data_IF_732387030558
#
_entry.id   IF_732387030558
#
_cell.length_a   1.000
_cell.length_b   1.000
_cell.length_c   1.000
_cell.angle_alpha   90.00
_cell.angle_beta   90.00
_cell.angle_gamma   90.00
#
_symmetry.space_group_name_H-M   'P 1'
#
loop_
_entity.id
_entity.type
_entity.pdbx_description
1 polymer ?
#
# COMPACT_ATOMS: atom_id res chain seq x y z
N UNK A 1 25.23 0.37 16.36
CA UNK A 1 24.53 -0.66 15.64
C UNK A 1 23.49 -0.50 16.45
N UNK A 2 22.51 -0.70 15.42
CA UNK A 2 21.18 -1.46 15.67
C UNK A 2 21.28 -3.02 16.61
N UNK A 3 20.55 -2.53 17.91
CA UNK A 3 20.60 -4.41 18.60
C UNK A 3 20.20 -5.59 17.74
N UNK A 4 20.72 -6.85 17.64
CA UNK A 4 19.72 -7.70 16.95
C UNK A 4 18.53 -8.13 17.18
N UNK A 5 17.62 -8.21 16.26
CA UNK A 5 16.30 -8.85 16.03
C UNK A 5 15.55 -7.46 16.60
N UNK A 6 15.78 -6.14 16.84
CA UNK A 6 15.19 -5.43 16.83
C UNK A 6 14.05 -4.17 15.79
N UNK A 7 14.64 -5.06 14.62
CA UNK A 7 14.33 -4.25 13.61
C UNK A 7 12.38 -4.47 13.22
N UNK A 8 11.93 -5.60 13.57
CA UNK A 8 10.29 -5.03 13.46
C UNK A 8 9.58 -4.57 14.94
N UNK A 9 10.50 -3.86 15.82
CA UNK A 9 10.16 -2.92 17.10
C UNK A 9 10.60 -1.32 16.62
N UNK A 10 11.67 -1.34 16.10
CA UNK A 10 12.38 0.23 16.14
C UNK A 10 12.30 0.61 14.19
N UNK A 11 11.85 -0.61 13.42
CA UNK A 11 11.99 -0.01 12.09
C UNK A 11 10.53 0.25 11.39
N UNK A 12 9.91 2.13 11.09
CA UNK A 12 8.85 2.27 11.01
C UNK A 12 8.16 1.10 9.66
N UNK A 13 9.21 0.86 8.95
CA UNK A 13 8.68 -0.43 7.84
C UNK A 13 7.69 -1.60 8.00
N UNK A 14 8.72 -2.08 8.81
CA UNK A 14 8.05 -3.59 10.06
C UNK A 14 7.10 -3.05 10.36
N UNK A 15 7.03 -1.96 11.37
CA UNK A 15 6.04 -1.59 12.12
C UNK A 15 4.50 -1.23 11.48
N UNK A 16 4.70 -1.27 9.73
CA UNK A 16 3.12 -1.83 9.74
C UNK A 16 2.87 -1.50 8.53
N UNK A 17 4.20 -0.56 7.66
CA UNK A 17 4.12 0.25 6.56
C UNK A 17 4.41 -1.05 5.18
N UNK A 18 5.07 -2.38 5.16
CA UNK A 18 5.04 -3.17 4.83
C UNK A 18 3.28 -4.06 5.10
N UNK A 19 3.32 -4.58 5.84
CA UNK A 19 1.78 -5.05 5.61
C UNK A 19 0.46 -4.42 5.62
N UNK A 20 0.45 -3.07 5.36
CA UNK A 20 -0.60 -2.34 5.05
C UNK A 20 0.01 -2.30 3.20
N UNK A 21 0.99 -2.16 2.75
CA UNK A 21 1.17 -1.93 1.48
C UNK A 21 1.23 -3.67 0.66
N UNK A 22 1.56 -4.77 1.60
CA UNK A 22 0.86 -6.11 1.33
C UNK A 22 -0.13 -6.48 1.01
N UNK A 23 -1.60 -5.61 2.57
CA UNK A 23 -2.38 -5.77 2.34
C UNK A 23 -3.52 -5.23 0.99
N UNK A 24 -2.66 -4.12 0.32
CA UNK A 24 -3.42 -3.62 -0.70
C UNK A 24 -3.32 -4.42 -2.10
N UNK A 25 -2.24 -5.10 -2.48
CA UNK A 25 -1.88 -6.06 -3.12
C UNK A 25 -2.47 -6.79 -2.92
N UNK A 26 -2.81 -7.86 -1.75
CA UNK A 26 -3.50 -8.86 -1.87
C UNK A 26 -4.98 -8.19 -2.76
N UNK A 27 -5.54 -7.24 -2.00
CA UNK A 27 -7.04 -6.80 -2.91
C UNK A 27 -7.03 -6.80 -4.37
N UNK A 28 -5.68 -6.12 -4.80
CA UNK A 28 -5.70 -6.29 -6.67
C UNK A 28 -5.69 -7.59 -6.76
N UNK A 29 -5.12 -8.15 -5.91
CA UNK A 29 -4.72 -9.86 -6.83
C UNK A 29 -6.08 -10.57 -6.79
N UNK A 30 -6.77 -10.61 -5.41
CA UNK A 30 -8.27 -11.46 -5.10
C UNK A 30 -9.16 -10.68 -6.23
N UNK A 31 -9.13 -9.70 -6.72
CA UNK A 31 -10.03 -9.15 -7.63
C UNK A 31 -9.65 -9.89 -9.09
N UNK A 32 -8.37 -9.25 -9.42
CA UNK A 32 -7.82 -10.19 -10.41
C UNK A 32 -8.28 -11.96 -10.52
N UNK A 33 -8.29 -12.03 -9.37
CA UNK A 33 -8.61 -14.26 -9.38
C UNK A 33 -9.53 -13.91 -9.86
N UNK A 34 -10.52 -13.39 -9.50
CA UNK A 34 -12.58 -13.67 -9.43
C UNK A 34 -12.53 -13.06 -10.66
N UNK A 35 -12.34 -12.02 -11.43
CA UNK A 35 -12.36 -11.56 -12.82
C UNK A 35 -12.31 -12.35 -13.57
N UNK A 36 -10.40 -13.13 -13.61
CA UNK A 36 -10.41 -14.47 -14.52
C UNK A 36 -11.14 -15.54 -14.20
N UNK A 37 -11.58 -15.60 -12.90
CA UNK A 37 -12.34 -16.98 -12.65
C UNK A 37 -13.98 -16.49 -13.29
N UNK A 38 -14.06 -15.76 -13.57
CA UNK A 38 -15.63 -15.45 -14.16
C UNK A 38 -15.69 -15.48 -15.28
N UNK A 39 -14.16 -15.04 -16.22
CA UNK A 39 -14.50 -15.27 -17.51
C UNK A 39 -13.52 -16.79 -18.06
N UNK A 40 -12.86 -17.66 -16.68
CA UNK A 40 -12.79 -18.89 -17.20
C UNK A 40 -14.18 -19.46 -17.21
N UNK A 41 -15.43 -19.44 -16.04
CA UNK A 41 -16.36 -20.00 -16.28
C UNK A 41 -17.32 -19.73 -17.57
N UNK A 42 -17.63 -18.74 -18.00
CA UNK A 42 -17.98 -18.52 -19.17
C UNK A 42 -17.59 -19.58 -20.30
N UNK A 43 -16.11 -19.80 -20.67
CA UNK A 43 -15.35 -20.73 -21.35
C UNK A 43 -15.29 -21.90 -20.69
N UNK A 44 -15.97 -22.17 -19.77
CA UNK A 44 -15.50 -23.99 -19.18
C UNK A 44 -15.93 -24.76 -19.62
N UNK A 45 -17.35 -24.60 -20.70
CA UNK A 45 -17.79 -26.15 -21.64
C UNK A 45 -17.13 -26.20 -22.81
N UNK A 46 -15.84 -25.04 -23.20
CA UNK A 46 -15.64 -25.93 -24.19
C UNK A 46 -14.49 -26.09 -24.01
N UNK A 47 -13.97 -26.06 -22.40
CA UNK A 47 -12.41 -26.86 -22.15
C UNK A 47 -12.34 -28.15 -22.45
N UNK A 48 -11.60 -29.17 -23.04
CA UNK A 48 -10.98 -30.34 -22.58
C UNK A 48 -11.03 -30.52 -21.19
N UNK A 49 -11.24 -31.70 -20.66
CA UNK A 49 -11.16 -31.92 -18.59
C UNK A 49 -9.84 -31.85 -18.66
N UNK A 50 -8.89 -32.58 -19.44
CA UNK A 50 -7.66 -33.31 -19.30
C UNK A 50 -6.80 -31.21 -19.15
N UNK A 51 -7.48 -30.09 -19.52
CA UNK A 51 -6.89 -28.76 -19.18
C UNK A 51 -7.28 -28.22 -18.19
N UNK A 52 -8.33 -28.27 -17.77
CA UNK A 52 -9.24 -27.66 -16.29
C UNK A 52 -8.26 -27.32 -15.54
N UNK A 53 -7.75 -28.34 -15.20
CA UNK A 53 -6.78 -28.02 -13.58
C UNK A 53 -5.34 -27.11 -13.87
N UNK A 54 -5.34 -27.17 -15.21
CA UNK A 54 -3.74 -26.01 -15.83
C UNK A 54 -5.04 -24.52 -15.66
N UNK A 55 -6.05 -24.58 -16.09
CA UNK A 55 -6.67 -23.73 -16.54
C UNK A 55 -7.11 -22.73 -14.99
N UNK A 56 -7.15 -23.76 -14.07
CA UNK A 56 -7.25 -23.00 -12.69
C UNK A 56 -6.22 -22.67 -12.22
N UNK A 57 -5.26 -23.41 -12.06
CA UNK A 57 -3.80 -22.89 -11.73
C UNK A 57 -3.13 -21.78 -12.69
N UNK A 58 -3.72 -21.53 -13.78
CA UNK A 58 -3.53 -20.07 -14.81
C UNK A 58 -4.11 -18.92 -13.97
N UNK A 59 -4.90 -18.86 -12.96
CA UNK A 59 -5.59 -18.13 -12.68
C UNK A 59 -4.78 -16.93 -11.61
N UNK A 60 -3.68 -17.69 -11.27
CA UNK A 60 -2.48 -16.90 -10.57
C UNK A 60 -1.77 -16.25 -10.85
N UNK A 61 -1.25 -16.38 -12.55
CA UNK A 61 -0.17 -16.02 -13.31
C UNK A 61 -0.50 -14.61 -13.44
N UNK A 62 0.64 -14.12 -13.34
CA UNK A 62 0.93 -12.58 -13.72
C UNK A 62 2.50 -12.28 -13.41
N UNK A 63 2.22 -11.74 -15.12
CA UNK A 63 3.69 -11.34 -15.68
C UNK A 63 3.98 -10.36 -15.01
N UNK A 64 5.33 -9.88 -15.18
CA UNK A 64 6.19 -9.07 -14.41
C UNK A 64 5.60 -7.32 -14.40
N UNK A 65 5.30 -7.05 -15.35
CA UNK A 65 4.92 -5.86 -15.83
C UNK A 65 3.49 -5.54 -14.82
N UNK A 66 2.34 -6.10 -15.12
CA UNK A 66 1.31 -6.32 -14.58
C UNK A 66 1.85 -5.92 -12.61
N UNK A 67 2.53 -6.94 -12.54
CA UNK A 67 2.70 -6.93 -10.51
C UNK A 67 3.43 -5.76 -10.14
N UNK A 68 4.66 -5.47 -11.01
CA UNK A 68 4.98 -3.80 -10.74
C UNK A 68 3.46 -2.80 -10.88
N UNK A 69 2.72 -2.76 -11.60
CA UNK A 69 1.78 -1.78 -11.80
C UNK A 69 0.91 -1.78 -10.59
N UNK A 70 0.55 -3.10 -10.61
CA UNK A 70 -0.03 -3.24 -8.82
C UNK A 70 0.40 -2.62 -7.59
N UNK A 71 1.96 -3.19 -8.16
CA UNK A 71 3.10 -2.32 -6.74
C UNK A 71 2.97 -1.06 -6.61
N UNK A 72 2.91 -0.15 -7.68
CA UNK A 72 2.55 0.99 -7.76
C UNK A 72 0.96 1.72 -7.26
N UNK A 73 -0.33 0.96 -7.97
CA UNK A 73 -1.30 1.10 -7.49
C UNK A 73 -1.85 0.81 -6.05
N UNK A 74 -0.76 -0.38 -5.44
CA UNK A 74 -1.40 -0.22 -3.81
C UNK A 74 -0.30 0.46 -3.30
N UNK A 75 0.88 1.03 -3.68
CA UNK A 75 1.74 1.94 -2.56
C UNK A 75 0.57 3.41 -2.81
N UNK A 76 0.21 3.33 -3.92
CA UNK A 76 -0.79 5.19 -3.93
C UNK A 76 -2.24 4.91 -3.00
N UNK A 77 -2.12 3.12 -2.91
CA UNK A 77 -3.38 3.14 -1.68
C UNK A 77 -3.18 3.51 -0.61
N UNK A 78 -2.26 3.00 -0.19
CA UNK A 78 -1.45 3.15 1.85
C UNK A 78 -1.95 4.50 1.73
N UNK A 79 -2.40 4.41 3.08
CA UNK A 79 -3.25 5.99 3.33
C UNK A 79 -1.74 6.62 3.80
N UNK A 80 -1.66 8.32 3.15
CA UNK A 80 -1.04 8.84 4.10
C UNK A 80 -0.70 9.07 5.38
N UNK A 81 -1.63 8.74 6.37
CA UNK A 81 -1.17 8.88 7.60
C UNK A 81 -0.82 7.26 8.65
N UNK A 82 -1.03 6.20 7.24
CA UNK A 82 0.08 4.82 7.87
C UNK A 82 1.27 5.23 7.79
N UNK A 83 1.80 6.03 7.42
CA UNK A 83 3.22 6.15 7.41
C UNK A 83 4.09 6.92 8.59
N UNK A 84 3.16 8.12 8.69
CA UNK A 84 3.49 8.77 10.35
C UNK A 84 2.87 8.06 11.63
N UNK A 85 1.67 7.17 11.63
CA UNK A 85 1.27 6.73 12.28
C UNK A 85 2.72 5.12 12.96
N UNK A 86 3.24 4.63 11.96
CA UNK A 86 4.10 3.84 11.84
C UNK A 86 5.68 4.51 12.17
N UNK A 87 5.98 5.61 12.24
CA UNK A 87 7.21 6.35 12.77
C UNK A 87 7.03 6.93 14.25
N UNK A 88 5.44 6.97 14.34
CA UNK A 88 5.13 7.18 15.82
C UNK A 88 5.06 6.11 16.67
N UNK A 89 4.71 5.18 15.83
CA UNK A 89 4.47 3.52 17.13
C UNK A 89 5.83 3.28 17.19
N UNK A 90 7.08 3.59 16.21
CA UNK A 90 8.19 2.95 16.65
C UNK A 90 9.42 3.89 17.54
N UNK A 91 8.23 5.14 18.14
CA UNK A 91 9.03 6.24 18.70
C UNK A 91 10.65 6.96 18.02
N UNK A 92 9.78 6.71 16.98
CA UNK A 92 11.46 7.38 16.05
C UNK A 92 11.30 9.29 16.06
N UNK A 93 9.74 9.41 15.38
CA UNK A 93 9.28 10.67 15.76
C UNK A 93 8.54 10.61 16.91
N UNK A 94 9.00 11.45 17.71
CA UNK A 94 8.18 11.78 19.08
C UNK A 94 7.17 12.98 18.79
N UNK A 95 6.16 13.01 19.74
CA UNK A 95 4.78 14.13 19.97
C UNK A 95 5.83 15.61 19.75
N UNK A 96 7.15 15.92 19.87
CA UNK A 96 7.48 17.12 19.71
C UNK A 96 7.44 17.24 17.99
N UNK A 97 8.19 16.65 17.81
CA UNK A 97 8.36 16.71 16.01
C UNK A 97 6.67 16.91 15.24
N UNK A 98 5.76 16.08 15.75
CA UNK A 98 4.47 16.40 15.14
C UNK A 98 4.08 17.99 15.35
N UNK A 99 4.15 18.11 16.82
CA UNK A 99 3.80 19.79 17.19
C UNK A 99 4.81 21.17 16.43
N UNK A 100 5.90 20.36 16.04
CA UNK A 100 7.01 21.34 15.40
C UNK A 100 6.08 21.46 13.65
N UNK A 101 5.64 20.18 13.25
CA UNK A 101 5.44 20.01 11.59
C UNK A 101 4.15 21.03 11.95
N UNK A 102 3.20 20.65 12.53
CA UNK A 102 2.10 21.64 12.56
C UNK A 102 2.09 23.07 12.68
N UNK A 103 2.86 23.65 13.31
CA UNK A 103 3.32 25.37 13.87
C UNK A 103 3.74 25.43 12.30
N UNK A 104 4.65 25.18 11.74
CA UNK A 104 5.12 25.37 10.52
C UNK A 104 4.11 25.45 9.44
N UNK A 105 2.85 24.34 9.60
CA UNK A 105 1.90 24.41 8.29
C UNK A 105 0.93 25.72 9.46
N UNK A 106 1.05 25.82 10.30
CA UNK A 106 0.09 27.18 11.00
C UNK A 106 0.16 28.24 10.11
N UNK A 107 1.82 28.38 9.95
CA UNK A 107 2.60 29.58 9.82
C UNK A 107 2.11 29.66 8.57
N UNK A 108 2.89 28.75 7.67
CA UNK A 108 2.82 28.80 5.79
C UNK A 108 1.33 29.01 5.90
N UNK A 109 0.18 28.72 6.25
CA UNK A 109 -0.78 29.19 6.10
C UNK A 109 -1.37 30.34 6.52
N UNK A 110 -1.02 31.05 7.40
CA UNK A 110 -1.24 32.55 8.02
C UNK A 110 -0.34 33.36 7.34
N UNK A 111 0.86 33.09 6.92
CA UNK A 111 1.32 33.91 5.80
C UNK A 111 0.75 33.78 4.33
N UNK A 112 0.05 32.49 3.76
CA UNK A 112 -0.52 32.79 2.47
C UNK A 112 -1.77 33.44 2.81
N UNK A 113 -2.47 33.71 3.83
CA UNK A 113 -3.75 34.50 3.91
C UNK A 113 -3.47 35.89 4.19
N UNK A 114 -2.37 36.00 5.09
CA UNK A 114 -1.79 37.32 4.75
C UNK A 114 -1.60 38.16 3.88
N UNK A 115 -1.19 37.46 2.75
CA UNK A 115 -0.49 38.14 1.45
C UNK A 115 -1.69 38.13 0.22
N UNK A 116 -2.97 37.43 0.58
CA UNK A 116 -4.10 37.15 -0.09
C UNK A 116 -5.11 38.70 0.10
N UNK A 117 -5.04 39.28 1.41
CA UNK A 117 -5.58 40.26 1.82
C UNK A 117 -4.87 41.56 1.30
N UNK A 118 -4.08 41.38 1.07
CA UNK A 118 -3.12 42.69 0.75
C UNK A 118 -3.49 43.40 -0.35
N UNK A 119 -3.81 42.97 -1.70
CA UNK A 119 -3.87 43.07 -3.00
C UNK A 119 -5.57 43.84 -3.03
#
# INVERSE_FOLDING_TARGET
MLPANTTAFLQPQDARIISSFKAQIAKIQHRHIVDRFDELLERLSAIPERYKDKEVVSLFNVDVLSAMQWAESAWMSVTRMTIPHCWRHTQILDDDMYELVESFLKLQSSALTQCSLGT
#
